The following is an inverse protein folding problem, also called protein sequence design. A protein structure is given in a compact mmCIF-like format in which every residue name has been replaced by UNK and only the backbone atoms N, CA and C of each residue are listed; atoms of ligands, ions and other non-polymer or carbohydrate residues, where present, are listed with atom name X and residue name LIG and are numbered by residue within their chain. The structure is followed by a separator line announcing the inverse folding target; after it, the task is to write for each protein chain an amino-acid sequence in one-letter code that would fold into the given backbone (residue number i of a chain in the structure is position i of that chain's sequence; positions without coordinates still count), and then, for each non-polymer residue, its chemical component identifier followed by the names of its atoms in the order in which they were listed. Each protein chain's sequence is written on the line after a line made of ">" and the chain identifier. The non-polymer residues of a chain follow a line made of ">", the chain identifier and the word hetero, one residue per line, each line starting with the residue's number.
data_IF_298199696733
#
_entry.id   IF_298199696733
#
_cell.length_a   1.000
_cell.length_b   1.000
_cell.length_c   1.000
_cell.angle_alpha   90.00
_cell.angle_beta   90.00
_cell.angle_gamma   90.00
#
_symmetry.space_group_name_H-M   'P 1'
#
loop_
_entity.id
_entity.type
_entity.pdbx_description
1 polymer ?
#
# COMPACT_ATOMS: atom_id res chain seq x y z
N UNK A 1 21.72 58.76 8.87
CA UNK A 1 20.73 57.94 9.80
C UNK A 1 20.50 57.08 8.97
N UNK A 2 20.03 56.72 7.46
CA UNK A 2 18.93 56.16 6.85
C UNK A 2 19.74 55.00 5.87
N UNK A 3 21.50 55.31 6.04
CA UNK A 3 22.25 54.55 5.09
C UNK A 3 22.69 52.93 5.95
N UNK A 4 22.52 53.49 7.25
CA UNK A 4 23.00 52.30 8.73
C UNK A 4 21.97 51.39 9.02
N UNK A 5 20.59 52.12 8.96
CA UNK A 5 19.40 51.34 9.12
C UNK A 5 19.42 49.74 8.32
N UNK A 6 19.56 50.34 7.18
CA UNK A 6 19.37 49.11 6.11
C UNK A 6 20.12 47.96 5.84
N UNK A 7 21.36 48.49 6.60
CA UNK A 7 22.37 47.48 6.47
C UNK A 7 22.74 46.52 7.74
N UNK A 8 21.54 47.39 8.87
CA UNK A 8 22.10 46.48 10.28
C UNK A 8 21.14 45.45 10.24
N UNK A 9 19.85 46.43 9.30
CA UNK A 9 17.90 45.16 8.77
C UNK A 9 18.86 44.14 8.39
N UNK A 10 19.27 44.31 7.54
CA UNK A 10 19.61 42.96 6.44
C UNK A 10 20.95 42.09 7.34
N UNK A 11 21.87 42.39 7.85
CA UNK A 11 22.60 41.83 8.84
C UNK A 11 21.71 40.80 9.89
N UNK A 12 20.76 41.69 10.67
CA UNK A 12 20.03 40.93 11.98
C UNK A 12 19.00 39.45 10.86
N UNK A 13 18.67 40.17 9.26
CA UNK A 13 17.63 39.30 8.43
C UNK A 13 18.92 38.16 8.14
N UNK A 14 20.06 38.16 7.88
CA UNK A 14 21.18 37.66 7.40
C UNK A 14 21.41 36.67 8.88
N UNK A 15 21.69 36.93 10.18
CA UNK A 15 21.70 35.87 10.90
C UNK A 15 20.16 35.39 11.35
N UNK A 16 19.03 35.76 11.28
CA UNK A 16 17.95 34.88 11.39
C UNK A 16 18.22 33.51 10.13
N UNK A 17 18.90 32.93 9.51
CA UNK A 17 19.09 32.34 8.30
C UNK A 17 20.31 31.81 8.76
N UNK A 18 21.14 31.72 10.00
CA UNK A 18 22.36 31.22 9.81
C UNK A 18 22.62 30.42 11.72
N UNK A 19 21.28 30.36 11.84
CA UNK A 19 20.75 29.43 13.33
C UNK A 19 20.84 28.08 12.20
N UNK A 20 21.45 27.12 12.80
CA UNK A 20 21.10 25.60 12.58
C UNK A 20 19.94 25.38 12.88
N UNK A 21 18.75 25.11 11.87
CA UNK A 21 17.62 24.90 12.32
C UNK A 21 17.75 23.80 12.91
N UNK A 22 18.37 23.62 13.98
CA UNK A 22 18.18 22.68 14.88
C UNK A 22 16.81 22.38 14.95
N UNK A 23 15.99 21.41 14.23
CA UNK A 23 14.82 20.87 14.51
C UNK A 23 14.18 20.34 15.53
N UNK A 24 13.66 21.03 16.25
CA UNK A 24 13.66 21.25 17.69
C UNK A 24 12.74 19.32 17.88
N UNK A 25 13.49 18.57 18.37
CA UNK A 25 13.17 16.98 18.41
C UNK A 25 12.41 16.89 19.64
N UNK A 26 11.06 17.50 19.74
CA UNK A 26 10.48 17.10 20.86
C UNK A 26 10.34 15.59 21.19
N UNK A 27 11.15 15.46 22.57
CA UNK A 27 11.10 13.95 23.21
C UNK A 27 9.03 14.17 23.05
N UNK A 28 9.28 13.05 22.39
CA UNK A 28 7.63 12.66 22.02
C UNK A 28 7.73 11.87 23.24
N UNK A 29 6.55 11.22 23.97
CA UNK A 29 6.36 10.05 25.50
C UNK A 29 6.00 8.80 24.83
N UNK A 30 6.79 8.79 23.51
CA UNK A 30 6.83 7.34 22.87
C UNK A 30 7.42 6.23 23.48
N UNK A 31 6.68 5.14 23.89
CA UNK A 31 7.93 4.11 24.36
C UNK A 31 8.23 2.89 23.03
N UNK A 32 9.16 2.35 23.59
CA UNK A 32 9.74 1.28 22.93
C UNK A 32 9.24 -0.17 23.36
N UNK A 33 8.68 -1.28 23.07
CA UNK A 33 8.52 -2.44 23.60
C UNK A 33 9.04 -3.46 22.67
N UNK A 34 10.08 -4.05 23.14
CA UNK A 34 10.58 -5.11 22.54
C UNK A 34 9.96 -6.41 22.88
N UNK A 35 9.62 -7.22 22.01
CA UNK A 35 8.77 -8.78 22.74
C UNK A 35 8.06 -8.32 24.16
N UNK A 36 7.29 -7.04 23.96
CA UNK A 36 6.06 -6.91 25.38
C UNK A 36 7.16 -6.35 26.64
N UNK A 37 8.42 -5.88 26.48
CA UNK A 37 8.93 -5.74 27.61
C UNK A 37 9.43 -4.39 27.36
N UNK A 38 9.34 -3.18 27.74
CA UNK A 38 9.84 -1.50 27.83
C UNK A 38 11.38 -1.61 28.03
N UNK A 39 11.84 -1.14 26.72
CA UNK A 39 12.93 -1.15 26.74
C UNK A 39 13.66 0.40 27.40
N UNK A 40 14.39 0.72 28.46
CA UNK A 40 15.13 1.53 29.14
C UNK A 40 16.13 2.42 28.19
N UNK A 41 15.67 3.92 28.91
CA UNK A 41 16.82 4.37 27.92
C UNK A 41 16.32 4.80 26.00
N UNK A 42 15.41 4.15 25.62
CA UNK A 42 15.26 4.76 24.87
C UNK A 42 14.42 5.31 24.24
N UNK A 43 14.46 6.85 24.35
CA UNK A 43 13.98 7.84 23.64
C UNK A 43 13.84 7.87 22.03
N UNK A 44 12.72 7.98 21.55
CA UNK A 44 12.39 8.09 20.50
C UNK A 44 12.40 9.70 19.66
N UNK A 45 12.83 9.32 18.65
CA UNK A 45 12.75 10.82 18.12
C UNK A 45 11.30 11.08 16.83
N UNK A 46 11.59 12.11 16.62
CA UNK A 46 10.28 11.86 15.65
C UNK A 46 10.88 13.17 14.52
N UNK A 47 11.66 12.55 13.08
CA UNK A 47 11.83 13.98 12.42
C UNK A 47 11.01 13.61 10.82
N UNK A 48 10.61 14.92 10.89
CA UNK A 48 10.36 14.76 8.91
C UNK A 48 8.73 13.87 9.27
N UNK A 49 8.20 13.07 10.55
CA UNK A 49 6.70 12.36 9.99
C UNK A 49 7.50 10.89 10.42
N UNK A 50 9.25 10.68 10.19
CA UNK A 50 9.49 9.62 10.35
C UNK A 50 10.24 9.24 11.93
N UNK A 51 9.39 7.81 12.62
CA UNK A 51 9.92 7.52 13.74
C UNK A 51 11.60 7.16 13.79
N UNK A 52 12.58 7.59 14.42
CA UNK A 52 13.68 7.63 14.67
C UNK A 52 14.29 7.12 15.73
N UNK A 53 14.72 5.57 15.85
CA UNK A 53 15.19 4.69 17.33
C UNK A 53 16.72 4.57 17.63
N UNK A 54 16.99 5.00 18.71
CA UNK A 54 18.33 4.51 19.24
C UNK A 54 18.91 3.13 19.11
N UNK A 55 19.64 2.70 17.86
CA UNK A 55 20.40 1.97 17.51
C UNK A 55 20.81 1.16 18.28
N UNK A 56 21.76 1.51 18.86
CA UNK A 56 22.37 0.45 19.80
C UNK A 56 21.58 0.13 21.00
N UNK A 57 20.36 0.49 21.92
CA UNK A 57 19.56 -0.18 22.64
C UNK A 57 18.72 -0.93 21.39
N UNK A 58 18.22 -0.98 20.62
CA UNK A 58 17.38 -1.92 19.87
C UNK A 58 18.60 -3.18 19.75
N UNK A 59 19.65 -2.62 19.18
CA UNK A 59 20.29 -4.02 18.63
C UNK A 59 20.93 -4.44 19.50
N UNK A 60 21.43 -3.93 20.65
CA UNK A 60 22.34 -4.85 21.64
C UNK A 60 21.36 -5.56 22.46
N UNK A 61 20.02 -5.40 22.68
CA UNK A 61 19.15 -6.05 23.38
C UNK A 61 18.42 -7.61 22.41
N UNK A 62 18.99 -7.56 21.36
CA UNK A 62 18.59 -8.61 20.02
C UNK A 62 20.33 -9.58 20.02
N UNK A 63 20.98 -8.98 20.48
CA UNK A 63 22.75 -9.85 21.09
C UNK A 63 23.49 -9.40 19.96
N UNK A 64 23.06 -8.10 19.55
CA UNK A 64 23.87 -7.66 18.49
C UNK A 64 24.89 -6.96 19.08
N UNK A 65 26.28 -6.55 18.61
CA UNK A 65 27.47 -5.85 19.05
C UNK A 65 27.11 -4.85 18.35
N UNK A 66 27.63 -3.21 18.47
CA UNK A 66 27.78 -2.15 18.06
C UNK A 66 29.01 -1.52 18.12
N UNK A 67 29.66 -1.41 16.96
CA UNK A 67 30.53 -0.61 17.03
C UNK A 67 30.44 0.76 16.87
N UNK A 68 31.53 1.49 17.12
CA UNK A 68 31.63 3.00 16.34
C UNK A 68 33.06 3.73 15.99
N UNK A 69 32.83 3.60 14.89
CA UNK A 69 33.75 4.36 14.09
C UNK A 69 33.96 6.09 13.96
N UNK A 70 35.02 6.34 15.14
CA UNK A 70 34.95 8.13 15.34
C UNK A 70 35.32 8.35 13.70
N UNK A 71 36.42 8.10 13.02
CA UNK A 71 36.89 8.74 11.56
C UNK A 71 36.15 8.37 11.07
N UNK A 72 35.26 7.38 10.41
CA UNK A 72 34.25 7.31 9.34
C UNK A 72 33.24 7.75 9.50
N UNK A 73 32.52 8.24 10.88
CA UNK A 73 31.18 8.83 11.46
C UNK A 73 30.27 7.58 11.14
N UNK A 74 30.99 6.63 11.24
CA UNK A 74 29.99 4.69 11.21
C UNK A 74 29.72 4.14 12.54
N UNK A 75 28.28 3.54 12.81
CA UNK A 75 27.69 2.88 13.44
C UNK A 75 28.19 1.19 12.41
N UNK A 76 28.86 0.28 12.74
CA UNK A 76 28.29 -1.42 13.00
C UNK A 76 27.37 -1.63 13.29
N UNK A 77 26.91 -2.69 13.32
CA UNK A 77 26.11 -3.55 13.71
C UNK A 77 26.14 -5.01 13.41
N UNK A 78 26.59 -6.27 14.33
CA UNK A 78 26.89 -7.33 13.68
C UNK A 78 28.41 -7.38 13.83
N UNK A 79 28.78 -8.74 12.78
CA UNK A 79 29.82 -8.91 12.49
C UNK A 79 30.38 -10.18 11.39
N UNK A 80 31.41 -9.93 10.55
CA UNK A 80 31.42 -10.85 9.61
C UNK A 80 30.32 -10.72 8.49
N UNK A 81 29.60 -11.41 7.76
CA UNK A 81 28.87 -11.65 6.72
C UNK A 81 27.69 -10.86 6.80
N UNK A 82 27.18 -10.98 8.11
CA UNK A 82 26.21 -10.64 8.93
C UNK A 82 25.95 -9.10 9.25
N UNK A 83 26.80 -7.78 8.64
CA UNK A 83 26.92 -6.73 8.79
C UNK A 83 26.20 -5.16 8.67
N UNK A 84 25.34 -4.77 9.49
CA UNK A 84 24.96 -3.28 8.48
C UNK A 84 26.13 -2.52 8.99
N UNK A 85 26.20 -1.37 8.40
CA UNK A 85 27.31 -0.23 8.71
C UNK A 85 25.89 1.00 7.83
N UNK A 86 26.17 2.06 9.40
CA UNK A 86 25.71 3.03 8.72
C UNK A 86 26.54 4.34 8.78
N UNK A 87 26.28 5.41 8.11
CA UNK A 87 27.38 6.69 8.02
C UNK A 87 26.49 7.93 8.52
N UNK A 88 27.01 8.30 9.14
CA UNK A 88 26.04 9.62 9.94
C UNK A 88 25.60 10.65 8.58
N UNK A 89 24.51 11.10 8.90
CA UNK A 89 24.15 11.97 7.48
C UNK A 89 23.74 11.68 6.11
N UNK A 90 24.08 10.27 5.92
CA UNK A 90 23.67 9.70 4.56
C UNK A 90 22.20 8.58 4.38
N UNK A 91 21.52 8.89 3.65
CA UNK A 91 20.31 8.50 3.07
C UNK A 91 20.49 7.04 2.55
N UNK A 92 21.57 6.08 3.22
CA UNK A 92 21.71 4.82 2.68
C UNK A 92 22.90 4.49 3.88
N UNK A 93 22.51 2.99 4.14
CA UNK A 93 23.76 2.02 4.55
C UNK A 93 24.00 0.76 3.97
N UNK A 94 24.72 0.18 4.06
CA UNK A 94 25.19 -1.03 3.70
C UNK A 94 24.83 -2.25 4.39
N UNK A 95 23.81 -3.23 4.03
CA UNK A 95 23.68 -4.32 4.65
C UNK A 95 24.20 -5.49 4.31
N UNK A 96 25.16 -6.39 4.68
CA UNK A 96 25.77 -7.76 4.13
C UNK A 96 26.13 -7.32 3.04
N UNK A 97 27.03 -5.54 2.38
CA UNK A 97 27.79 -5.71 1.59
C UNK A 97 26.88 -4.82 0.25
N UNK A 98 25.39 -5.26 0.30
CA UNK A 98 24.10 -4.39 -0.32
C UNK A 98 23.98 -3.10 0.02
N UNK A 99 24.03 -2.32 -0.96
CA UNK A 99 23.49 -0.85 -0.67
C UNK A 99 21.61 -0.86 -0.11
N UNK A 100 21.33 -0.38 0.98
CA UNK A 100 20.18 -0.31 1.91
C UNK A 100 19.66 1.35 1.65
N UNK A 101 18.42 1.97 1.05
CA UNK A 101 18.34 2.97 1.15
C UNK A 101 17.47 3.76 2.26
N UNK A 102 17.36 4.28 3.12
CA UNK A 102 16.97 5.49 4.10
C UNK A 102 15.84 6.16 4.13
N UNK A 103 14.61 6.19 4.33
CA UNK A 103 13.95 7.15 4.81
C UNK A 103 14.40 8.50 4.97
N UNK A 104 14.91 8.29 6.00
CA UNK A 104 15.90 9.59 7.24
C UNK A 104 17.18 9.16 7.18
N UNK A 105 18.19 10.36 6.75
CA UNK A 105 19.77 9.95 7.50
C UNK A 105 19.85 9.29 8.47
N UNK A 106 20.62 8.41 9.17
CA UNK A 106 20.87 8.50 10.39
C UNK A 106 21.59 9.66 10.66
N UNK A 107 21.58 9.55 12.19
CA UNK A 107 21.74 11.07 13.14
C UNK A 107 22.31 10.91 14.07
N UNK A 108 23.58 11.61 14.62
CA UNK A 108 23.81 11.71 16.00
C UNK A 108 23.42 12.88 16.54
N UNK A 109 22.87 12.41 18.16
CA UNK A 109 22.78 13.45 18.73
C UNK A 109 22.56 12.93 20.35
N UNK A 110 23.25 13.47 21.13
CA UNK A 110 23.61 13.46 22.30
C UNK A 110 24.05 12.02 23.08
N UNK A 111 25.59 11.79 22.14
CA UNK A 111 26.46 10.10 22.24
C UNK A 111 25.28 9.44 21.85
N UNK A 112 23.82 9.90 21.04
CA UNK A 112 23.39 8.40 20.51
C UNK A 112 22.91 8.58 19.14
N UNK A 113 22.78 7.51 18.40
CA UNK A 113 22.89 6.95 17.04
C UNK A 113 21.27 6.34 16.31
N UNK A 114 20.65 7.70 16.08
CA UNK A 114 19.20 7.48 15.69
C UNK A 114 18.78 6.70 14.33
N UNK A 115 18.33 5.76 13.82
CA UNK A 115 17.70 5.65 12.84
C UNK A 115 16.81 5.10 12.43
N UNK A 116 16.02 5.25 11.27
CA UNK A 116 14.38 5.17 11.21
C UNK A 116 14.25 3.69 11.26
N UNK A 117 12.90 4.00 12.16
CA UNK A 117 12.19 2.33 12.97
C UNK A 117 11.98 0.77 11.59
N UNK A 118 11.66 1.63 10.29
CA UNK A 118 11.62 0.37 9.45
C UNK A 118 12.63 0.12 8.85
N UNK A 119 13.94 1.02 8.73
CA UNK A 119 15.29 0.28 8.27
C UNK A 119 15.34 -0.34 9.42
N UNK A 120 15.07 -0.31 10.79
CA UNK A 120 15.54 -1.29 11.99
C UNK A 120 15.11 -2.63 12.20
N UNK A 121 13.96 -2.72 12.12
CA UNK A 121 13.18 -3.63 11.85
C UNK A 121 13.30 -4.51 10.79
N UNK A 122 13.39 -3.92 9.42
CA UNK A 122 13.62 -5.02 8.39
C UNK A 122 15.15 -5.45 8.62
N UNK A 123 16.31 -4.94 8.96
CA UNK A 123 17.36 -5.33 8.98
C UNK A 123 17.64 -6.28 10.02
N UNK A 124 17.25 -6.67 11.29
CA UNK A 124 16.99 -6.63 12.61
C UNK A 124 16.50 -7.74 12.43
N UNK A 125 14.99 -8.00 11.40
CA UNK A 125 14.37 -9.66 11.64
C UNK A 125 13.26 -8.80 12.40
N UNK A 126 12.89 -7.90 13.06
CA UNK A 126 11.69 -7.64 13.48
C UNK A 126 10.36 -6.87 12.96
N UNK A 127 9.24 -7.64 13.65
CA UNK A 127 7.99 -6.76 13.19
C UNK A 127 7.60 -5.23 14.29
N UNK A 128 7.07 -4.45 13.09
CA UNK A 128 6.09 -3.24 13.88
C UNK A 128 4.90 -3.56 14.04
N UNK A 129 4.39 -3.32 15.42
CA UNK A 129 3.02 -2.55 15.21
C UNK A 129 3.11 -0.82 16.42
N UNK A 130 2.59 -0.24 15.62
CA UNK A 130 2.38 1.36 16.49
C UNK A 130 1.12 1.34 16.99
N UNK A 131 0.94 1.48 18.33
CA UNK A 131 -0.42 1.70 18.58
C UNK A 131 -0.33 3.19 18.96
N UNK A 132 -1.25 3.87 18.50
CA UNK A 132 -1.58 5.11 18.50
C UNK A 132 -2.65 5.93 19.77
N UNK A 133 -2.82 5.34 20.47
CA UNK A 133 -3.72 5.37 21.95
C UNK A 133 -2.39 5.75 22.54
N UNK A 134 -1.67 4.62 22.81
CA UNK A 134 -0.45 4.45 23.76
C UNK A 134 0.31 5.29 23.69
N UNK A 135 0.90 5.80 22.27
CA UNK A 135 1.69 6.33 21.89
C UNK A 135 3.15 5.36 21.73
N UNK A 136 2.95 4.46 21.36
CA UNK A 136 3.84 3.09 21.58
C UNK A 136 3.81 2.07 20.65
N UNK A 137 5.72 1.84 20.30
CA UNK A 137 6.11 1.52 19.19
C UNK A 137 6.11 -0.05 19.86
N UNK A 138 5.58 -0.93 18.93
CA UNK A 138 6.11 -2.64 19.47
C UNK A 138 7.07 -3.14 18.37
N UNK A 139 8.04 -3.70 18.99
CA UNK A 139 8.95 -4.39 18.21
C UNK A 139 8.66 -6.31 18.31
N UNK A 140 8.96 -7.06 18.15
CA UNK A 140 8.95 -8.39 17.71
C UNK A 140 9.74 -9.18 17.66
N UNK A 141 10.45 -9.98 18.12
CA UNK A 141 11.83 -10.89 17.75
C UNK A 141 11.52 -12.29 16.92
N UNK A 142 11.35 -12.44 16.02
CA UNK A 142 11.15 -13.51 15.09
C UNK A 142 10.69 -15.25 15.83
N UNK A 143 9.45 -15.43 16.12
CA UNK A 143 9.81 -16.86 16.92
C UNK A 143 9.19 -16.63 18.41
N UNK A 144 9.17 -15.46 18.68
CA UNK A 144 8.60 -15.09 20.43
C UNK A 144 6.81 -15.70 20.09
N UNK A 145 6.30 -16.41 20.93
CA UNK A 145 4.56 -16.78 20.63
C UNK A 145 3.84 -15.79 21.47
N UNK A 146 4.54 -15.38 22.31
CA UNK A 146 3.79 -13.63 23.12
C UNK A 146 4.15 -12.55 22.86
N UNK A 147 4.82 -12.11 21.48
CA UNK A 147 5.45 -10.81 21.02
C UNK A 147 4.77 -10.68 19.92
N UNK A 148 3.40 -10.27 19.91
CA UNK A 148 2.43 -9.91 19.33
C UNK A 148 0.85 -9.48 19.68
N UNK A 149 0.90 -10.14 21.08
CA UNK A 149 -0.89 -10.12 21.68
C UNK A 149 -0.33 -8.54 22.33
N UNK A 150 -1.13 -7.46 22.59
CA UNK A 150 -1.03 -6.27 23.17
C UNK A 150 -2.38 -6.15 23.95
N UNK A 151 -1.72 -6.93 25.21
CA UNK A 151 -2.33 -7.40 26.47
C UNK A 151 -2.53 -8.71 27.43
N UNK A 152 -1.54 -9.78 27.14
CA UNK A 152 -1.80 -11.05 27.36
C UNK A 152 -1.12 -10.68 28.63
N UNK A 153 -1.62 -10.95 29.82
CA UNK A 153 -1.36 -11.15 31.30
C UNK A 153 -0.36 -12.51 31.45
N UNK A 154 0.96 -12.51 32.09
CA UNK A 154 2.22 -13.60 31.81
C UNK A 154 1.70 -14.53 33.16
N UNK A 155 0.67 -15.56 33.03
CA UNK A 155 0.13 -16.85 33.90
C UNK A 155 -0.57 -17.90 32.83
N UNK A 156 -0.17 -18.91 32.56
CA UNK A 156 -0.72 -20.38 33.33
C UNK A 156 -0.13 -21.34 32.80
N UNK A 157 0.66 -21.78 33.59
CA UNK A 157 1.31 -23.05 33.79
C UNK A 157 -0.31 -24.34 34.03
N UNK A 158 0.18 -24.98 32.88
CA UNK A 158 -0.61 -26.43 33.07
C UNK A 158 0.59 -27.04 31.89
N UNK A 159 1.10 -28.94 32.25
CA UNK A 159 0.57 -29.48 33.35
C UNK A 159 1.02 -30.76 32.19
N UNK A 160 2.10 -31.53 32.74
CA UNK A 160 2.46 -32.45 31.58
C UNK A 160 1.61 -33.69 31.57
N UNK A 161 1.80 -34.59 30.42
CA UNK A 161 1.43 -35.91 30.31
C UNK A 161 1.51 -36.47 28.83
N UNK A 162 2.80 -37.99 29.19
CA UNK A 162 3.65 -38.32 28.14
C UNK A 162 2.79 -39.54 27.03
N UNK A 163 2.28 -39.27 26.27
CA UNK A 163 1.83 -40.34 24.88
C UNK A 163 2.99 -41.18 23.98
N UNK A 164 2.69 -42.39 23.86
CA UNK A 164 3.91 -42.65 23.32
C UNK A 164 3.51 -42.81 21.67
N UNK A 165 4.74 -42.19 20.60
CA UNK A 165 5.33 -42.91 19.14
C UNK A 165 4.60 -42.87 18.52
N UNK A 166 4.42 -41.92 17.68
CA UNK A 166 3.53 -41.99 16.04
C UNK A 166 5.07 -42.78 15.05
N UNK A 167 4.75 -43.24 14.32
CA UNK A 167 5.66 -43.64 13.12
C UNK A 167 6.11 -43.00 12.19
N UNK A 168 7.81 -42.67 12.67
CA UNK A 168 8.40 -41.90 11.61
C UNK A 168 8.12 -42.47 10.07
N UNK A 169 7.28 -41.51 9.60
CA UNK A 169 7.48 -41.84 7.75
C UNK A 169 8.36 -41.47 6.98
N UNK A 170 8.79 -42.46 6.01
CA UNK A 170 10.09 -42.56 5.74
C UNK A 170 10.49 -41.02 4.81
N UNK A 171 11.32 -40.40 4.17
CA UNK A 171 11.32 -39.41 3.52
C UNK A 171 11.34 -39.51 2.00
N UNK A 172 10.00 -39.01 1.77
CA UNK A 172 9.27 -39.12 0.20
C UNK A 172 10.03 -37.87 -0.15
N UNK A 173 10.98 -38.33 -1.21
CA UNK A 173 11.53 -37.01 -1.63
C UNK A 173 10.32 -35.96 -2.66
N UNK A 174 10.65 -34.54 -2.74
CA UNK A 174 8.84 -34.09 -2.95
C UNK A 174 9.10 -33.85 -4.53
N UNK A 175 7.76 -34.23 -5.19
CA UNK A 175 8.11 -34.68 -6.41
C UNK A 175 7.53 -33.17 -7.21
N UNK A 176 7.27 -32.17 -6.81
CA UNK A 176 6.67 -30.92 -7.55
C UNK A 176 7.59 -29.92 -6.63
N UNK A 177 7.54 -28.52 -7.00
CA UNK A 177 7.67 -27.20 -6.65
C UNK A 177 7.04 -26.45 -6.68
N UNK A 178 6.45 -25.38 -5.37
CA UNK A 178 5.58 -24.06 -5.90
C UNK A 178 6.61 -22.84 -6.45
N UNK A 179 6.44 -22.43 -7.45
CA UNK A 179 6.92 -21.73 -8.48
C UNK A 179 6.59 -20.36 -8.09
N UNK A 180 5.64 -20.00 -7.64
CA UNK A 180 4.68 -18.80 -7.35
C UNK A 180 3.58 -18.70 -6.43
N UNK A 181 3.05 -18.06 -5.80
CA UNK A 181 1.22 -18.20 -5.12
C UNK A 181 1.37 -16.51 -5.57
N UNK A 182 0.13 -16.33 -6.10
CA UNK A 182 -0.18 -14.92 -6.41
C UNK A 182 -1.65 -14.55 -5.79
N UNK A 183 -1.92 -13.43 -5.47
CA UNK A 183 -4.25 -13.59 -5.44
C UNK A 183 -4.17 -12.14 -6.08
N UNK A 184 -5.36 -12.11 -6.44
CA UNK A 184 -6.35 -10.70 -7.24
C UNK A 184 -7.42 -11.33 -7.71
N UNK A 185 -8.12 -10.62 -7.78
CA UNK A 185 -9.71 -10.75 -8.38
C UNK A 185 -10.62 -11.67 -7.47
N UNK A 186 -10.28 -11.84 -6.06
CA UNK A 186 -10.69 -12.90 -5.20
C UNK A 186 -10.11 -14.61 -5.90
N UNK A 187 -9.02 -14.79 -6.40
CA UNK A 187 -8.77 -15.43 -6.83
C UNK A 187 -7.10 -16.13 -6.84
N UNK A 188 -6.94 -17.03 -5.65
CA UNK A 188 -5.60 -17.19 -5.36
C UNK A 188 -5.02 -18.45 -6.37
N UNK A 189 -3.59 -18.14 -6.87
CA UNK A 189 -3.41 -18.70 -8.06
C UNK A 189 -1.88 -19.14 -7.23
N UNK A 190 -1.94 -20.36 -7.26
CA UNK A 190 -0.60 -21.19 -7.00
C UNK A 190 -0.25 -22.31 -8.74
N UNK A 191 1.35 -21.73 -8.47
CA UNK A 191 2.02 -22.31 -9.88
C UNK A 191 2.57 -23.33 -9.05
N UNK A 192 2.88 -24.49 -9.97
CA UNK A 192 4.14 -25.09 -9.50
C UNK A 192 4.72 -25.80 -10.77
N UNK A 193 5.94 -26.52 -10.74
CA UNK A 193 6.32 -27.28 -12.34
C UNK A 193 6.07 -28.37 -12.80
N UNK A 194 5.07 -29.13 -11.43
CA UNK A 194 4.75 -30.22 -12.33
C UNK A 194 3.02 -30.14 -12.16
N UNK A 195 1.89 -30.69 -12.73
CA UNK A 195 0.73 -30.79 -11.96
C UNK A 195 0.43 -31.68 -10.80
N UNK A 196 -0.36 -31.05 -9.67
CA UNK A 196 -0.11 -31.61 -8.14
C UNK A 196 -1.48 -31.59 -8.34
N UNK A 197 -2.37 -32.90 -7.29
CA UNK A 197 -3.37 -32.86 -6.80
C UNK A 197 -3.50 -32.52 -5.70
N UNK A 198 -4.34 -30.99 -5.33
CA UNK A 198 -4.43 -30.49 -4.03
C UNK A 198 -5.43 -31.04 -3.52
N UNK A 199 -5.85 -31.40 -2.07
CA UNK A 199 -6.60 -31.47 -1.17
C UNK A 199 -7.08 -30.04 -0.33
N UNK A 200 -8.04 -29.95 -0.09
CA UNK A 200 -8.95 -28.44 0.15
C UNK A 200 -10.03 -29.09 1.32
N UNK A 201 -9.96 -27.47 2.14
CA UNK A 201 -10.91 -27.98 3.50
C UNK A 201 -11.50 -26.20 4.23
N UNK A 202 -12.79 -26.01 4.87
CA UNK A 202 -12.53 -25.09 5.25
C UNK A 202 -12.87 -25.22 6.87
N UNK A 203 -11.90 -23.87 7.38
CA UNK A 203 -11.82 -24.51 9.01
C UNK A 203 -12.92 -23.42 9.70
N UNK A 204 -13.28 -23.42 11.01
CA UNK A 204 -13.95 -22.34 11.40
C UNK A 204 -13.83 -21.57 12.57
N UNK A 205 -13.36 -20.58 12.96
CA UNK A 205 -13.33 -19.98 14.34
C UNK A 205 -11.85 -19.81 14.35
N UNK A 206 -10.82 -19.27 13.59
CA UNK A 206 -12.06 -18.56 12.54
C UNK A 206 -11.67 -18.99 10.89
N UNK A 207 -12.90 -18.09 10.39
CA UNK A 207 -12.95 -18.93 9.11
C UNK A 207 -11.77 -18.64 7.87
N UNK A 208 -11.38 -19.75 7.81
CA UNK A 208 -10.15 -20.06 7.04
C UNK A 208 -10.38 -20.79 5.70
N UNK A 209 -9.69 -21.11 4.58
CA UNK A 209 -9.88 -22.12 3.41
C UNK A 209 -8.22 -22.12 3.65
N UNK A 210 -8.08 -23.45 3.80
CA UNK A 210 -6.47 -24.79 3.81
C UNK A 210 -6.77 -25.35 2.61
N UNK A 211 -5.83 -24.79 1.51
CA UNK A 211 -5.10 -25.73 0.93
C UNK A 211 -3.54 -26.90 0.91
N UNK A 212 -3.86 -28.14 0.75
CA UNK A 212 -2.96 -28.89 0.93
C UNK A 212 -2.10 -29.70 -0.49
N UNK A 213 -1.10 -28.92 -0.51
CA UNK A 213 -0.52 -29.32 -1.90
C UNK A 213 0.76 -30.67 -1.39
N UNK A 214 0.15 -32.13 -1.05
CA UNK A 214 1.03 -32.60 -1.05
C UNK A 214 2.18 -33.11 -1.75
N UNK A 215 3.19 -33.98 -1.67
CA UNK A 215 4.21 -34.30 -2.20
C UNK A 215 5.15 -33.30 -2.57
N UNK A 216 4.79 -31.89 -2.50
CA UNK A 216 5.37 -30.60 -2.76
C UNK A 216 6.19 -29.63 -1.97
N UNK A 217 7.40 -29.23 -2.26
CA UNK A 217 8.17 -28.06 -1.74
C UNK A 217 7.85 -26.92 -2.51
N UNK A 218 8.61 -25.85 -1.60
CA UNK A 218 8.62 -23.89 -2.04
C UNK A 218 10.27 -24.39 -3.44
N UNK A 219 9.90 -23.58 -4.09
CA UNK A 219 11.05 -23.19 -5.14
C UNK A 219 12.32 -22.43 -4.71
N UNK A 220 12.91 -22.18 -5.38
CA UNK A 220 13.64 -20.93 -4.82
C UNK A 220 13.46 -19.61 -4.87
N UNK A 221 12.41 -19.04 -6.18
CA UNK A 221 12.26 -18.03 -6.12
C UNK A 221 10.81 -17.55 -4.95
N UNK A 222 10.34 -18.59 -4.63
CA UNK A 222 9.28 -18.17 -3.47
C UNK A 222 9.30 -19.18 -2.50
N UNK A 223 9.65 -18.52 -0.84
CA UNK A 223 9.60 -19.78 0.32
C UNK A 223 11.19 -20.56 0.15
N UNK A 224 11.79 -20.20 -1.06
CA UNK A 224 13.28 -20.94 -0.65
C UNK A 224 14.30 -21.02 0.43
N UNK A 225 13.75 -20.08 1.33
CA UNK A 225 14.35 -19.80 2.76
C UNK A 225 13.54 -20.09 3.57
N UNK A 226 12.27 -20.46 3.42
CA UNK A 226 11.23 -20.35 4.50
C UNK A 226 11.36 -22.04 4.87
N UNK A 227 11.50 -21.86 6.64
CA UNK A 227 12.14 -23.14 6.87
C UNK A 227 10.45 -24.53 7.42
N UNK A 228 10.80 -24.96 7.47
CA UNK A 228 9.31 -25.80 7.70
C UNK A 228 9.07 -25.22 9.13
N UNK A 229 7.89 -24.93 9.35
CA UNK A 229 7.02 -24.19 10.41
C UNK A 229 6.95 -22.99 10.18
N UNK A 230 8.10 -22.02 9.22
CA UNK A 230 7.99 -20.63 8.80
C UNK A 230 6.56 -20.70 8.26
N UNK A 231 6.57 -19.51 8.44
CA UNK A 231 4.96 -19.11 7.72
C UNK A 231 5.20 -17.43 6.60
N UNK A 232 5.36 -18.15 5.33
CA UNK A 232 5.56 -16.71 4.40
C UNK A 232 3.78 -15.88 4.80
N UNK A 233 3.90 -14.83 3.77
CA UNK A 233 2.39 -14.30 3.94
C UNK A 233 2.18 -13.18 2.41
N UNK A 234 1.37 -13.33 1.85
CA UNK A 234 0.90 -12.83 0.80
C UNK A 234 -0.34 -11.70 1.46
N UNK A 235 -0.50 -10.11 0.67
CA UNK A 235 -0.63 -9.18 0.81
C UNK A 235 -2.14 -8.99 0.43
N UNK A 236 -3.52 -9.49 1.11
CA UNK A 236 -4.96 -9.26 0.62
C UNK A 236 -5.27 -8.03 0.59
N UNK A 237 -4.61 -7.43 0.70
CA UNK A 237 -4.72 -5.80 1.55
C UNK A 237 -6.27 -5.09 0.25
N UNK A 238 -6.43 -5.34 -0.83
CA UNK A 238 -7.37 -5.56 -1.84
C UNK A 238 -8.62 -6.49 -1.87
N UNK A 239 -8.65 -7.15 -0.76
CA UNK A 239 -9.60 -8.44 -0.98
C UNK A 239 -11.14 -8.29 -0.10
N UNK A 240 -12.06 -7.94 -0.85
CA UNK A 240 -13.16 -7.86 -0.05
C UNK A 240 -13.62 -8.66 1.25
N UNK A 241 -13.21 -9.78 1.54
CA UNK A 241 -13.35 -10.40 2.48
C UNK A 241 -11.89 -11.56 3.04
N UNK A 242 -11.29 -11.50 2.59
CA UNK A 242 -9.92 -12.42 2.77
C UNK A 242 -9.38 -11.10 3.62
N UNK A 243 -8.80 -11.54 5.08
CA UNK A 243 -7.55 -10.52 5.75
C UNK A 243 -6.26 -10.85 5.58
N UNK A 244 -5.52 -12.44 5.14
CA UNK A 244 -4.56 -12.55 4.72
C UNK A 244 -4.07 -14.11 4.19
N UNK A 245 -3.44 -13.95 3.23
CA UNK A 245 -2.99 -15.35 2.95
C UNK A 245 -1.89 -15.51 3.08
N UNK A 246 -1.95 -17.28 3.88
CA UNK A 246 -0.13 -17.69 4.64
C UNK A 246 0.04 -18.76 3.64
N UNK A 247 1.04 -18.90 3.89
CA UNK A 247 1.94 -20.22 3.55
C UNK A 247 3.07 -21.20 4.29
N UNK A 248 3.31 -22.26 4.02
CA UNK A 248 4.26 -22.98 5.38
C UNK A 248 4.11 -24.25 4.51
N UNK A 249 5.45 -24.91 5.48
CA UNK A 249 5.34 -26.72 5.25
C UNK A 249 4.93 -26.76 7.13
N UNK A 250 4.03 -27.95 7.13
CA UNK A 250 3.65 -27.82 8.90
C UNK A 250 4.72 -28.65 9.05
N UNK A 251 5.08 -28.24 10.38
CA UNK A 251 5.85 -28.84 11.77
C UNK A 251 5.10 -30.17 11.72
N UNK A 252 6.26 -31.30 11.61
CA UNK A 252 6.01 -32.77 11.52
C UNK A 252 5.65 -33.06 10.22
N UNK A 253 5.61 -32.07 9.47
CA UNK A 253 5.09 -32.95 7.61
C UNK A 253 7.40 -32.38 7.10
N UNK A 254 7.68 -33.50 6.10
CA UNK A 254 8.43 -33.08 5.53
C UNK A 254 8.19 -32.63 4.01
N UNK A 255 7.20 -32.79 3.27
CA UNK A 255 6.71 -32.59 1.73
C UNK A 255 5.48 -32.26 1.77
N UNK A 256 4.71 -31.32 2.46
CA UNK A 256 3.40 -30.82 2.04
C UNK A 256 3.61 -29.66 2.47
N UNK A 257 3.50 -28.77 0.79
CA UNK A 257 3.38 -27.02 1.05
C UNK A 257 1.48 -26.79 1.49
N UNK A 258 1.15 -26.15 2.26
CA UNK A 258 -0.39 -25.81 3.05
C UNK A 258 -0.21 -23.70 2.23
N UNK A 259 -1.40 -23.68 1.99
CA UNK A 259 -1.83 -22.21 1.88
C UNK A 259 -2.91 -22.21 2.41
N UNK A 260 -3.01 -21.15 3.45
CA UNK A 260 -4.17 -20.82 4.27
C UNK A 260 -4.97 -18.97 3.52
N UNK A 261 -6.30 -19.17 3.39
CA UNK A 261 -6.62 -18.40 3.14
C UNK A 261 -7.36 -18.06 4.48
N UNK A 262 -6.86 -16.64 5.18
CA UNK A 262 -7.59 -16.36 6.38
C UNK A 262 -9.01 -15.18 5.66
N UNK A 263 -10.40 -15.99 6.09
CA UNK A 263 -11.10 -14.66 5.68
C UNK A 263 -11.56 -14.13 6.93
N UNK A 264 -11.98 -12.97 7.01
CA UNK A 264 -13.17 -11.89 7.35
C UNK A 264 -14.71 -12.46 7.66
N UNK A 265 -14.93 -13.19 7.00
CA UNK A 265 -15.86 -14.59 7.53
C UNK A 265 -16.27 -15.40 6.30
N UNK A 266 -17.40 -16.25 6.58
CA UNK A 266 -17.37 -17.55 5.27
C UNK A 266 -17.70 -17.10 3.90
N UNK A 267 -17.03 -18.07 3.32
CA UNK A 267 -17.35 -17.60 1.90
C UNK A 267 -17.24 -19.05 1.30
N UNK A 268 -18.04 -19.14 -0.16
CA UNK A 268 -18.39 -20.40 -1.24
C UNK A 268 -16.59 -20.24 -1.48
N UNK A 269 -16.25 -21.15 -2.09
CA UNK A 269 -15.19 -21.52 -3.28
C UNK A 269 -14.88 -22.53 -4.04
N UNK A 270 -14.42 -22.00 -4.81
CA UNK A 270 -14.18 -23.22 -6.24
C UNK A 270 -12.67 -23.90 -6.25
N UNK A 271 -12.09 -24.87 -6.01
CA UNK A 271 -10.57 -25.49 -6.62
C UNK A 271 -10.56 -25.96 -7.61
N UNK A 272 -10.15 -25.16 -8.46
CA UNK A 272 -9.76 -26.32 -10.11
C UNK A 272 -8.09 -25.69 -10.22
N UNK A 273 -7.97 -27.24 -11.22
CA UNK A 273 -6.46 -27.03 -11.09
C UNK A 273 -6.66 -27.33 -13.46
N UNK A 274 -4.93 -26.36 -13.65
CA UNK A 274 -5.15 -25.82 -15.25
C UNK A 274 -4.01 -26.00 -15.55
N UNK A 275 -3.47 -27.13 -16.43
CA UNK A 275 -2.17 -27.35 -16.61
C UNK A 275 -1.52 -27.75 -14.90
N UNK A 276 -0.44 -26.97 -14.63
CA UNK A 276 0.49 -27.03 -13.57
C UNK A 276 0.10 -25.71 -12.65
N UNK A 277 -0.88 -25.52 -12.67
CA UNK A 277 -1.44 -24.04 -11.81
C UNK A 277 -2.51 -24.59 -11.14
N UNK A 278 -3.19 -24.01 -9.65
CA UNK A 278 -3.94 -24.31 -9.25
C UNK A 278 -4.48 -23.21 -8.55
N UNK A 279 -5.98 -23.45 -8.48
CA UNK A 279 -6.84 -21.91 -8.38
C UNK A 279 -7.72 -21.97 -7.39
N UNK A 280 -7.94 -21.03 -6.20
CA UNK A 280 -8.75 -21.07 -5.21
C UNK A 280 -9.69 -19.94 -6.06
N UNK A 281 -10.69 -20.16 -6.62
CA UNK A 281 -11.81 -18.66 -6.55
C UNK A 281 -13.15 -18.84 -5.31
N UNK A 282 -12.68 -17.38 -4.89
CA UNK A 282 -13.93 -16.95 -3.89
C UNK A 282 -14.69 -16.53 -4.26
N UNK A 283 -15.76 -16.71 -3.51
CA UNK A 283 -17.18 -16.24 -4.25
C UNK A 283 -17.12 -14.82 -3.99
N UNK A 284 -17.39 -13.64 -4.50
CA UNK A 284 -17.64 -12.19 -4.40
C UNK A 284 -18.00 -12.29 -3.10
N UNK A 285 -18.04 -11.59 -2.14
CA UNK A 285 -18.92 -11.45 -1.11
C UNK A 285 -19.12 -9.90 -1.65
N UNK A 286 -20.57 -9.67 -2.11
CA UNK A 286 -21.18 -8.67 -2.53
C UNK A 286 -21.48 -8.51 -0.39
N UNK A 287 -20.48 -7.41 -0.57
CA UNK A 287 -20.90 -6.60 0.30
C UNK A 287 -22.07 -5.57 0.01
N UNK A 288 -23.46 -6.25 1.06
CA UNK A 288 -24.21 -5.47 1.01
C UNK A 288 -24.14 -3.98 0.88
N UNK A 289 -24.17 -3.18 0.29
CA UNK A 289 -23.74 -1.63 0.09
C UNK A 289 -25.40 -1.35 0.49
N UNK A 290 -25.53 -1.30 1.80
CA UNK A 290 -26.61 -1.05 2.56
C UNK A 290 -26.67 0.57 2.39
N UNK A 291 -27.07 1.30 1.84
CA UNK A 291 -27.20 2.73 1.57
C UNK A 291 -26.65 3.67 0.82
N UNK A 292 -26.45 3.19 -0.74
CA UNK A 292 -26.40 3.48 -1.57
C UNK A 292 -27.28 3.26 -2.67
N UNK A 293 -28.07 3.84 -3.38
CA UNK A 293 -28.88 3.95 -4.48
C UNK A 293 -30.36 3.10 -3.31
N UNK A 294 -31.56 3.32 -4.20
CA UNK A 294 -32.95 3.07 -3.44
C UNK A 294 -33.56 3.75 -2.67
N UNK A 295 -32.68 4.67 -2.08
CA UNK A 295 -33.46 5.87 -1.45
C UNK A 295 -34.11 7.49 -2.20
N UNK A 296 -33.93 7.37 -3.83
CA UNK A 296 -34.15 8.41 -4.69
C UNK A 296 -32.95 9.17 -4.80
N UNK A 297 -31.60 9.14 -4.52
CA UNK A 297 -30.89 9.86 -4.70
C UNK A 297 -30.28 9.19 -6.13
N UNK A 298 -29.05 10.16 -6.90
CA UNK A 298 -28.26 9.82 -7.90
C UNK A 298 -27.07 8.67 -7.42
N UNK A 299 -27.04 8.08 -8.06
CA UNK A 299 -25.38 7.12 -7.88
C UNK A 299 -24.42 7.78 -8.59
N UNK A 300 -23.65 8.40 -8.02
CA UNK A 300 -22.35 8.73 -8.96
C UNK A 300 -21.01 7.51 -8.71
N UNK A 301 -20.54 6.96 -9.68
CA UNK A 301 -18.66 6.27 -9.79
C UNK A 301 -17.88 7.24 -10.41
N UNK A 302 -17.16 7.87 -8.91
CA UNK A 302 -15.56 8.40 -9.71
C UNK A 302 -14.86 7.50 -9.03
N UNK A 303 -14.15 6.67 -10.97
CA UNK A 303 -13.09 5.95 -10.91
C UNK A 303 -11.32 7.30 -11.35
N UNK A 304 -10.72 6.88 -9.93
CA UNK A 304 -9.81 7.45 -10.36
C UNK A 304 -8.94 6.63 -11.12
N UNK A 305 -7.97 6.77 -12.07
CA UNK A 305 -7.06 5.75 -12.96
C UNK A 305 -5.75 5.25 -12.56
N UNK A 306 -5.19 4.32 -12.82
CA UNK A 306 -4.03 4.06 -12.40
C UNK A 306 -4.28 3.39 -10.86
N UNK A 307 -3.26 2.90 -10.01
CA UNK A 307 -2.64 3.16 -8.94
C UNK A 307 -1.83 1.82 -8.09
N UNK A 308 -1.36 2.12 -7.11
CA UNK A 308 -0.12 1.27 -6.24
C UNK A 308 0.84 1.21 -7.39
N UNK A 309 1.37 -0.37 -8.38
CA UNK A 309 2.36 -0.50 -9.33
C UNK A 309 1.99 0.55 -10.31
N UNK A 310 0.88 0.52 -10.60
CA UNK A 310 0.89 1.50 -11.98
C UNK A 310 0.50 3.00 -12.07
N UNK A 311 1.71 3.03 -12.22
CA UNK A 311 2.16 4.64 -12.20
C UNK A 311 0.80 5.64 -12.76
N UNK A 312 0.29 5.14 -13.91
CA UNK A 312 0.56 5.93 -15.09
C UNK A 312 1.38 6.62 -15.75
N UNK A 313 1.23 7.61 -17.01
CA UNK A 313 2.40 8.44 -17.25
C UNK A 313 3.08 8.84 -16.05
N UNK A 314 4.64 9.14 -16.45
CA UNK A 314 5.42 10.08 -15.44
C UNK A 314 5.98 10.98 -16.60
N UNK A 315 5.66 12.40 -15.85
CA UNK A 315 6.00 13.68 -16.46
C UNK A 315 7.42 14.01 -15.82
N UNK A 316 8.02 14.99 -17.16
CA UNK A 316 9.50 14.81 -16.97
C UNK A 316 9.87 15.46 -15.78
N UNK A 317 9.17 15.86 -14.83
CA UNK A 317 9.58 16.23 -13.41
C UNK A 317 9.32 15.24 -12.52
N UNK A 318 8.84 14.09 -13.02
CA UNK A 318 8.30 13.10 -11.92
C UNK A 318 7.05 13.33 -11.09
N UNK A 319 6.15 13.66 -11.77
CA UNK A 319 4.52 13.61 -11.61
C UNK A 319 4.21 12.36 -12.37
N UNK A 320 3.41 12.00 -11.37
CA UNK A 320 3.01 10.24 -11.54
C UNK A 320 1.65 10.89 -11.93
N UNK A 321 0.98 10.59 -12.72
CA UNK A 321 -0.79 10.24 -13.52
C UNK A 321 -1.63 9.54 -12.37
N UNK A 322 -0.96 8.63 -11.80
CA UNK A 322 -1.84 8.09 -10.59
C UNK A 322 -1.95 8.80 -9.44
N UNK A 323 -1.26 9.84 -8.86
CA UNK A 323 -1.44 10.64 -8.31
C UNK A 323 -2.12 12.06 -8.24
N UNK A 324 -1.90 12.83 -9.60
CA UNK A 324 -3.62 13.52 -9.84
C UNK A 324 -4.22 13.30 -10.13
N UNK A 325 -4.71 11.93 -10.61
CA UNK A 325 -6.17 11.37 -10.73
C UNK A 325 -6.73 11.11 -9.63
N UNK A 326 -6.19 10.80 -8.44
CA UNK A 326 -6.26 10.23 -6.79
C UNK A 326 -6.91 11.51 -6.20
N UNK A 327 -6.05 12.48 -6.24
CA UNK A 327 -5.77 14.05 -5.59
C UNK A 327 -7.13 14.80 -6.10
N UNK A 328 -7.77 14.53 -7.54
CA UNK A 328 -8.93 15.15 -8.34
C UNK A 328 -9.77 14.43 -7.98
N UNK A 329 -10.11 13.05 -7.90
CA UNK A 329 -10.90 12.24 -8.04
C UNK A 329 -11.39 12.59 -6.55
N UNK A 330 -10.62 12.37 -5.11
CA UNK A 330 -10.84 12.85 -3.74
C UNK A 330 -11.64 14.34 -3.80
N UNK A 331 -10.98 14.95 -4.20
CA UNK A 331 -12.10 16.77 -4.38
C UNK A 331 -13.10 16.40 -5.04
N UNK A 332 -13.38 15.48 -6.02
CA UNK A 332 -14.43 15.67 -6.20
C UNK A 332 -15.50 15.30 -6.02
N UNK A 333 -15.12 14.13 -5.13
CA UNK A 333 -16.27 13.56 -4.45
C UNK A 333 -16.25 13.90 -2.68
N UNK A 334 -15.39 14.87 -2.35
CA UNK A 334 -15.62 15.85 -1.32
C UNK A 334 -16.97 16.76 -1.48
N UNK A 335 -16.41 16.94 -2.75
CA UNK A 335 -17.41 18.32 -3.20
C UNK A 335 -19.01 17.65 -3.26
N UNK A 336 -18.91 17.06 -3.85
CA UNK A 336 -20.45 15.89 -4.41
C UNK A 336 -21.13 15.42 -3.15
N UNK A 337 -20.63 14.81 -1.96
CA UNK A 337 -20.77 14.90 -1.00
C UNK A 337 -21.65 15.72 -0.27
N UNK A 338 -21.65 16.57 -0.51
CA UNK A 338 -22.39 17.66 0.27
C UNK A 338 -24.32 17.90 -0.23
N UNK A 339 -23.93 17.19 -1.50
CA UNK A 339 -25.22 17.26 -2.11
C UNK A 339 -26.28 16.06 -1.32
N UNK A 340 -27.31 16.54 -0.80
CA UNK A 340 -27.94 15.57 -0.47
C UNK A 340 -28.68 14.84 -1.78
N UNK A 341 -28.72 14.94 -2.77
CA UNK A 341 -29.04 14.46 -3.17
C UNK A 341 -28.47 12.79 -4.58
N UNK A 342 -27.34 13.14 -3.93
CA UNK A 342 -26.39 11.87 -4.48
C UNK A 342 -25.71 11.08 -3.30
N UNK A 343 -25.50 9.66 -3.66
CA UNK A 343 -24.81 8.77 -3.58
C UNK A 343 -23.29 8.55 -4.00
N UNK A 344 -22.46 8.73 -3.23
CA UNK A 344 -20.79 8.50 -3.86
C UNK A 344 -20.12 7.47 -3.82
N UNK A 345 -19.43 6.61 -5.05
CA UNK A 345 -18.80 5.55 -5.00
C UNK A 345 -17.60 5.78 -5.25
N UNK A 346 -16.10 5.37 -5.01
CA UNK A 346 -14.70 5.62 -5.25
C UNK A 346 -14.43 4.26 -5.76
N UNK A 347 -13.94 4.15 -6.87
CA UNK A 347 -13.44 2.85 -8.00
C UNK A 347 -12.22 2.80 -6.35
N UNK A 348 -11.62 3.43 -6.04
CA UNK A 348 -10.38 3.95 -5.36
C UNK A 348 -10.49 5.12 -4.45
N UNK A 349 -9.49 5.27 -3.39
CA UNK A 349 -9.43 6.20 -2.03
C UNK A 349 -8.49 6.18 -1.95
N UNK A 350 -7.38 5.76 -1.80
CA UNK A 350 -5.88 5.48 -1.66
C UNK A 350 -5.29 5.10 -2.87
N UNK A 351 -3.90 4.23 -3.09
CA UNK A 351 -2.90 4.42 -3.96
C UNK A 351 -2.49 2.59 -3.97
N UNK A 352 -4.42 2.04 -4.14
CA UNK A 352 -4.61 1.05 -4.31
C UNK A 352 -4.87 0.78 -6.20
N UNK A 353 -4.16 -0.36 -6.56
CA UNK A 353 -4.55 -0.84 -8.19
C UNK A 353 -5.96 -1.85 -8.26
N UNK A 354 -6.55 -1.35 -9.21
CA UNK A 354 -7.82 -1.76 -9.70
C UNK A 354 -7.92 -2.21 -10.97
N UNK A 355 -8.03 -3.52 -11.45
CA UNK A 355 -7.82 -4.07 -12.85
C UNK A 355 -9.29 -3.43 -13.61
N UNK A 356 -9.47 -3.53 -14.92
CA UNK A 356 -10.07 -2.20 -15.80
C UNK A 356 -11.59 -3.01 -15.43
N UNK A 357 -11.66 -4.16 -15.30
CA UNK A 357 -12.77 -5.33 -15.25
C UNK A 357 -13.67 -4.57 -13.69
N UNK A 358 -12.78 -4.66 -12.73
CA UNK A 358 -13.01 -4.25 -11.26
C UNK A 358 -13.66 -2.87 -11.19
N UNK A 359 -12.96 -2.16 -11.86
CA UNK A 359 -13.60 -0.76 -12.11
C UNK A 359 -15.57 -0.36 -12.59
N UNK A 360 -14.87 -0.97 -13.53
CA UNK A 360 -16.53 -1.54 -14.33
C UNK A 360 -17.90 -2.45 -13.39
N UNK A 361 -17.28 -3.12 -12.76
CA UNK A 361 -18.02 -3.97 -11.75
C UNK A 361 -18.22 -3.30 -10.51
N UNK A 362 -17.55 -2.40 -10.16
CA UNK A 362 -18.14 -1.23 -8.83
C UNK A 362 -19.08 -0.50 -9.65
N UNK A 363 -19.39 0.21 -10.72
CA UNK A 363 -20.24 0.44 -10.75
C UNK A 363 -21.41 -0.13 -11.15
N UNK A 364 -21.19 -0.94 -11.99
CA UNK A 364 -22.39 -2.42 -11.73
C UNK A 364 -22.86 -2.56 -10.30
N UNK A 365 -22.38 -3.17 -9.91
CA UNK A 365 -22.89 -3.22 -8.49
C UNK A 365 -23.70 -2.64 -7.42
N UNK A 366 -23.34 -1.43 -7.72
CA UNK A 366 -24.16 0.03 -7.09
C UNK A 366 -25.38 0.45 -7.65
N UNK A 367 -25.28 -0.25 -9.28
CA UNK A 367 -26.83 0.40 -10.02
C UNK A 367 -26.34 1.86 -10.36
N UNK A 368 -25.16 2.19 -10.87
CA UNK A 368 -24.72 3.50 -10.84
C UNK A 368 -25.42 4.62 -12.16
N UNK A 369 -26.06 5.51 -11.74
CA UNK A 369 -26.36 6.29 -12.61
C UNK A 369 -25.61 6.92 -13.56
N UNK A 370 -24.30 7.46 -13.28
CA UNK A 370 -23.37 7.86 -13.66
C UNK A 370 -21.86 7.33 -13.38
N UNK A 371 -21.15 6.94 -14.70
CA UNK A 371 -19.47 6.92 -14.25
C UNK A 371 -18.80 7.71 -15.18
N UNK A 372 -17.75 8.10 -14.08
CA UNK A 372 -16.85 9.00 -14.41
C UNK A 372 -15.38 8.79 -14.41
N UNK A 373 -14.64 8.45 -15.10
CA UNK A 373 -13.33 7.69 -14.86
C UNK A 373 -12.15 9.22 -14.85
N UNK A 374 -11.03 9.39 -14.37
CA UNK A 374 -10.24 10.65 -14.31
C UNK A 374 -9.04 10.02 -14.38
N UNK A 375 -8.60 11.08 -15.79
CA UNK A 375 -7.06 10.53 -16.16
C UNK A 375 -6.54 11.59 -16.56
N UNK A 376 -5.05 11.66 -16.87
CA UNK A 376 -4.33 12.78 -17.78
C UNK A 376 -3.30 12.06 -18.62
N UNK A 377 -2.76 12.60 -19.67
CA UNK A 377 -2.91 12.02 -21.08
C UNK A 377 -1.47 12.27 -20.56
N UNK A 378 -0.76 11.37 -22.11
CA UNK A 378 0.94 11.62 -22.22
C UNK A 378 0.94 11.84 -23.45
N UNK A 379 1.80 12.19 -24.34
CA UNK A 379 2.14 12.34 -25.95
C UNK A 379 3.56 12.84 -25.89
N UNK A 380 3.88 13.30 -26.72
CA UNK A 380 5.23 14.23 -27.36
C UNK A 380 5.07 15.44 -26.10
N UNK A 381 6.41 15.59 -26.14
CA UNK A 381 6.31 16.97 -25.21
C UNK A 381 5.54 18.12 -25.26
N UNK A 382 5.39 18.56 -26.92
CA UNK A 382 4.78 19.50 -26.97
C UNK A 382 3.17 19.21 -27.14
N UNK A 383 2.79 17.85 -26.72
CA UNK A 383 1.01 17.93 -26.66
C UNK A 383 0.75 17.98 -25.38
N UNK A 384 -0.84 18.50 -25.62
CA UNK A 384 -1.04 19.73 -24.37
C UNK A 384 -3.06 19.70 -25.30
N UNK A 385 -3.35 19.84 -23.57
CA UNK A 385 -4.64 19.63 -24.24
C UNK A 385 -5.67 19.31 -23.22
N UNK A 386 -6.95 19.56 -22.99
CA UNK A 386 -8.40 18.27 -22.32
C UNK A 386 -8.80 18.02 -23.45
N UNK A 387 -9.14 16.85 -22.69
CA UNK A 387 -10.32 15.80 -23.85
C UNK A 387 -10.72 14.89 -23.21
N UNK A 388 -11.99 14.90 -22.76
CA UNK A 388 -12.95 14.11 -23.18
C UNK A 388 -13.57 12.86 -23.66
N UNK A 389 -13.84 11.34 -23.56
CA UNK A 389 -13.96 10.23 -23.97
C UNK A 389 -15.10 9.66 -23.85
N UNK A 390 -16.41 9.02 -24.51
CA UNK A 390 -17.10 8.12 -24.50
C UNK A 390 -17.38 7.60 -25.59
N UNK A 391 -17.88 6.43 -25.40
CA UNK A 391 -17.82 4.95 -25.99
C UNK A 391 -19.35 4.87 -26.61
N UNK A 392 -20.22 4.73 -25.76
CA UNK A 392 -21.51 4.87 -25.90
C UNK A 392 -22.50 6.01 -26.68
N UNK A 393 -23.87 5.43 -27.27
CA UNK A 393 -24.02 6.98 -27.85
C UNK A 393 -24.88 7.57 -26.87
N UNK A 394 -25.66 7.05 -25.40
CA UNK A 394 -26.12 7.70 -24.21
C UNK A 394 -24.95 8.53 -23.86
N UNK A 395 -24.20 7.94 -23.74
CA UNK A 395 -23.15 9.01 -22.73
C UNK A 395 -22.58 10.04 -23.38
N UNK A 396 -22.86 10.21 -24.34
CA UNK A 396 -22.19 11.66 -25.63
C UNK A 396 -22.93 12.69 -24.97
N UNK A 397 -24.17 12.52 -24.20
CA UNK A 397 -24.57 14.14 -23.41
C UNK A 397 -24.12 14.04 -22.36
N UNK A 398 -23.60 13.17 -21.16
CA UNK A 398 -22.56 13.00 -20.29
C UNK A 398 -21.24 13.86 -20.71
N UNK A 399 -20.42 13.37 -21.34
CA UNK A 399 -19.33 13.42 -22.04
C UNK A 399 -19.12 14.84 -22.24
N UNK A 400 -20.38 15.31 -23.08
CA UNK A 400 -20.63 16.85 -23.69
C UNK A 400 -20.66 17.68 -22.62
N UNK A 401 -21.46 17.63 -21.75
CA UNK A 401 -21.57 17.86 -20.47
C UNK A 401 -20.09 18.37 -19.65
N UNK A 402 -19.82 17.80 -19.06
CA UNK A 402 -18.26 17.70 -18.32
C UNK A 402 -17.28 18.25 -19.29
N UNK A 403 -17.25 17.98 -20.13
CA UNK A 403 -16.39 18.73 -21.37
C UNK A 403 -16.16 20.02 -21.38
N UNK A 404 -17.50 20.80 -21.45
CA UNK A 404 -18.02 21.93 -21.23
C UNK A 404 -17.18 22.85 -20.01
N UNK A 405 -17.60 22.11 -18.78
CA UNK A 405 -17.15 22.74 -17.51
C UNK A 405 -15.53 22.35 -17.27
N UNK A 406 -14.64 21.49 -17.57
CA UNK A 406 -13.96 21.15 -17.24
C UNK A 406 -12.77 22.19 -18.45
N UNK A 407 -13.31 22.40 -19.38
CA UNK A 407 -12.61 22.52 -20.29
C UNK A 407 -12.41 24.11 -19.87
N UNK A 408 -13.38 24.94 -19.84
CA UNK A 408 -13.65 26.70 -18.88
C UNK A 408 -12.63 26.60 -17.51
N UNK A 409 -12.27 24.80 -16.66
CA UNK A 409 -11.93 25.26 -15.55
C UNK A 409 -10.68 24.96 -15.84
N UNK A 410 -10.11 24.25 -17.09
CA UNK A 410 -8.62 24.44 -17.36
C UNK A 410 -8.15 25.06 -17.53
N UNK A 411 -8.81 25.63 -18.54
CA UNK A 411 -7.91 26.68 -19.40
C UNK A 411 -7.26 26.25 -20.52
N UNK A 412 -6.75 25.06 -21.33
CA UNK A 412 -5.92 24.25 -21.94
C UNK A 412 -6.55 24.04 -22.90
N UNK A 413 -6.06 23.68 -24.01
CA UNK A 413 -6.56 23.62 -25.56
C UNK A 413 -6.95 22.63 -25.80
N UNK A 414 -8.58 23.50 -26.59
CA UNK A 414 -9.33 22.23 -26.56
C UNK A 414 -9.48 21.09 -27.54
N UNK A 415 -9.39 19.83 -27.05
CA UNK A 415 -9.12 18.68 -27.85
C UNK A 415 -10.53 17.90 -28.00
N UNK A 416 -11.81 18.27 -27.79
CA UNK A 416 -13.03 18.00 -27.87
C UNK A 416 -13.42 16.74 -27.67
N UNK A 417 -14.90 16.50 -27.10
CA UNK A 417 -15.29 15.13 -26.57
C UNK A 417 -15.06 14.42 -28.31
N UNK A 418 -14.21 13.20 -27.72
CA UNK A 418 -14.38 12.16 -28.65
C UNK A 418 -14.73 10.66 -28.30
N UNK A 419 -14.69 9.46 -29.26
CA UNK A 419 -15.24 8.11 -29.24
C UNK A 419 -13.91 8.11 -28.73
N UNK A 420 -13.82 7.09 -27.79
CA UNK A 420 -12.98 6.19 -26.98
C UNK A 420 -12.93 4.80 -26.72
N UNK A 421 -12.06 3.86 -27.45
CA UNK A 421 -12.35 3.05 -27.46
C UNK A 421 -11.91 1.92 -25.86
N UNK A 422 -11.99 2.64 -24.74
CA UNK A 422 -11.67 2.58 -23.05
C UNK A 422 -12.60 1.35 -22.46
N UNK A 423 -12.00 0.53 -22.07
CA UNK A 423 -12.34 -0.55 -21.16
C UNK A 423 -13.78 0.26 -20.16
N UNK A 424 -13.09 0.59 -19.14
CA UNK A 424 -14.11 0.94 -18.33
C UNK A 424 -15.41 1.81 -18.94
N UNK A 425 -14.85 2.53 -19.93
CA UNK A 425 -16.61 3.33 -20.44
C UNK A 425 -17.14 2.12 -21.48
N UNK A 426 -16.52 1.25 -21.82
CA UNK A 426 -17.37 0.48 -22.92
C UNK A 426 -17.84 -0.36 -22.07
N UNK A 427 -17.59 -0.91 -20.94
CA UNK A 427 -18.09 -2.02 -20.56
C UNK A 427 -19.54 -1.88 -19.45
N UNK A 428 -19.51 -1.11 -18.68
CA UNK A 428 -20.09 0.03 -18.26
C UNK A 428 -21.51 0.12 -18.94
N UNK A 429 -22.92 -0.37 -17.99
CA UNK A 429 -23.85 -0.39 -18.54
C UNK A 429 -24.67 1.06 -17.87
N UNK A 430 -24.51 1.73 -17.26
CA UNK A 430 -24.70 3.32 -16.94
C UNK A 430 -23.69 4.45 -17.87
N UNK A 431 -24.34 5.40 -18.19
CA UNK A 431 -23.79 6.51 -19.28
C UNK A 431 -22.24 6.88 -18.22
N UNK A 432 -20.82 6.65 -19.00
CA UNK A 432 -20.09 6.64 -18.64
C UNK A 432 -18.74 7.76 -19.57
N UNK A 433 -18.23 8.37 -18.60
CA UNK A 433 -17.08 9.23 -19.34
C UNK A 433 -15.60 9.35 -18.44
N UNK A 434 -14.86 9.12 -19.49
CA UNK A 434 -13.47 9.62 -19.08
C UNK A 434 -12.72 10.46 -19.91
N UNK A 435 -12.21 11.15 -18.36
CA UNK A 435 -11.90 12.58 -18.71
C UNK A 435 -10.31 12.68 -18.76
N UNK A 436 -9.71 13.05 -20.01
CA UNK A 436 -8.30 13.49 -19.63
C UNK A 436 -8.38 14.89 -19.15
N UNK A 437 -7.92 15.38 -17.94
CA UNK A 437 -7.37 16.91 -17.96
C UNK A 437 -6.76 17.53 -18.60
N UNK A 438 -5.37 16.94 -18.50
CA UNK A 438 -4.35 17.50 -19.24
C UNK A 438 -3.07 16.47 -19.76
N UNK A 439 -2.00 17.05 -20.38
CA UNK A 439 -0.59 16.02 -20.78
C UNK A 439 0.36 16.53 -19.07
N UNK A 440 0.36 14.64 -18.84
CA UNK A 440 1.80 15.16 -17.95
C UNK A 440 2.67 14.85 -18.33
N UNK A 441 3.32 14.72 -19.66
CA UNK A 441 4.16 14.91 -20.43
C UNK A 441 4.48 16.27 -20.77
N UNK A 442 3.52 17.25 -20.87
CA UNK A 442 4.13 18.41 -21.01
C UNK A 442 4.51 19.74 -19.95
N UNK A 443 5.51 19.73 -20.11
CA UNK A 443 5.79 20.74 -18.33
C UNK A 443 5.58 21.78 -18.00
N UNK A 444 4.59 22.68 -18.59
CA UNK A 444 3.37 23.26 -18.18
C UNK A 444 1.91 22.73 -17.67
N UNK A 445 1.73 21.97 -18.60
CA UNK A 445 0.68 21.31 -17.63
C UNK A 445 0.81 20.43 -16.71
N UNK A 446 1.74 20.20 -16.88
CA UNK A 446 2.19 19.10 -15.82
C UNK A 446 2.98 19.59 -14.20
N UNK A 447 3.06 20.86 -14.44
CA UNK A 447 3.15 22.32 -13.43
C UNK A 447 1.53 22.18 -12.92
N UNK A 448 0.54 22.91 -13.85
CA UNK A 448 -0.47 23.10 -13.33
C UNK A 448 -1.01 21.84 -12.76
N UNK A 449 -1.06 20.85 -12.91
CA UNK A 449 -1.90 19.53 -12.44
C UNK A 449 -1.77 19.42 -11.55
N UNK A 450 -0.46 19.88 -10.68
CA UNK A 450 -0.21 19.35 -9.15
C UNK A 450 -0.62 20.40 -8.35
N UNK A 451 -0.81 22.08 -9.21
CA UNK A 451 -1.36 22.56 -8.10
C UNK A 451 -2.60 22.38 -6.89
N UNK A 452 -2.65 22.88 -5.57
CA UNK A 452 -4.22 22.71 -5.11
C UNK A 452 -5.11 23.16 -5.82
N UNK A 453 -4.98 24.66 -6.10
CA UNK A 453 -6.00 25.88 -6.99
C UNK A 453 -6.38 25.12 -7.96
N UNK A 454 -5.06 24.31 -8.70
CA UNK A 454 -5.97 24.16 -10.09
C UNK A 454 -6.62 22.74 -10.10
N UNK A 455 -6.31 22.09 -8.94
CA UNK A 455 -7.23 20.56 -8.99
C UNK A 455 -8.47 20.98 -8.26
N UNK A 456 -8.53 21.90 -7.23
CA UNK A 456 -9.64 21.96 -6.27
C UNK A 456 -11.08 22.95 -8.12
N UNK A 457 -10.34 23.74 -8.79
CA UNK A 457 -11.13 24.24 -9.64
C UNK A 457 -11.65 23.70 -10.53
N UNK A 458 -10.61 22.54 -10.99
CA UNK A 458 -11.14 21.51 -11.90
C UNK A 458 -12.41 20.38 -11.28
N UNK A 459 -11.86 20.05 -9.66
CA UNK A 459 -13.04 19.70 -9.62
C UNK A 459 -14.42 20.14 -9.18
N UNK A 460 -14.30 21.03 -9.07
CA UNK A 460 -15.61 22.08 -8.95
C UNK A 460 -16.62 21.77 -10.43
N UNK A 461 -15.21 21.67 -11.08
CA UNK A 461 -16.15 21.99 -12.99
C UNK A 461 -16.70 20.65 -13.20
N UNK A 462 -15.98 19.37 -12.70
CA UNK A 462 -16.65 18.28 -12.96
C UNK A 462 -17.75 18.01 -11.64
N UNK A 463 -17.79 18.61 -10.68
CA UNK A 463 -18.83 18.27 -9.75
C UNK A 463 -20.27 18.87 -10.63
N UNK A 464 -20.02 20.25 -10.82
CA UNK A 464 -21.17 21.16 -11.79
C UNK A 464 -21.68 20.34 -12.90
N UNK A 465 -20.70 19.80 -13.61
CA UNK A 465 -21.12 19.19 -14.83
C UNK A 465 -21.80 17.75 -14.37
N UNK A 466 -21.84 17.29 -13.60
CA UNK A 466 -21.94 16.05 -12.95
C UNK A 466 -23.48 16.00 -12.25
N UNK A 467 -23.55 17.17 -11.56
CA UNK A 467 -24.97 18.30 -10.73
C UNK A 467 -25.89 18.39 -12.24
N UNK A 468 -25.13 19.34 -12.84
CA UNK A 468 -26.12 19.43 -14.09
C UNK A 468 -26.58 18.22 -15.05
N UNK A 469 -25.81 17.15 -15.55
CA UNK A 469 -26.74 16.56 -16.45
C UNK A 469 -27.12 14.90 -15.57
N UNK A 470 -27.17 15.62 -14.32
CA UNK A 470 -28.54 14.70 -13.12
C UNK A 470 -29.29 15.70 -12.99
N UNK A 471 -29.30 16.46 -12.85
CA UNK A 471 -30.28 17.58 -12.52
C UNK A 471 -30.66 17.55 -11.10
N UNK A 472 -29.28 17.44 -10.34
CA UNK A 472 -29.63 17.65 -8.65
C UNK A 472 -29.12 18.99 -7.91
#
# INVERSE_FOLDING_TARGET
>A
MKKYVLTTVMAVLMLMFLLPHTGQAASSDTRIMLDNRELANADVLTVSQTTMVPIRVVSEELGYKVGWNQAAQQVTIGSGADTVVLTINQKAATANGAIVPLTQPAMAQKETTYVPLRFVSAQLGLQVKWQNAAKTVYLFTQGNPAGGQVGANPGSTDGGTVVPGTPVETPVTPSAEVKAISFSDNRLMISTDKAVIAKDSVLSGPDRILVELPNTRFGSSIGGNLAVGEIGTISASNADNVSQIRYFVPKGSTNSVQVVIDLKSANNYKLSTEGTSLFVTLDKVTAPITGVGGNGKKVIVIDAGHGDHDPGAVGPTGVREKDVNLGLALKVAAILKKNPNVDIVMTRSDDTFLELKERVRVAKNVNADVFVSIHNNSGSSAASGTETYYQRGDSKALATTLHKYILAATGFKDRKVQYGNFHVIRETTMPAALLEIGFVSNAAEAAQLRTEEFQQRVAEAIARGLTEYLGV
#
